data_IF_918364645493
#
_entry.id   IF_918364645493
#
_cell.length_a   1.000
_cell.length_b   1.000
_cell.length_c   1.000
_cell.angle_alpha   90.00
_cell.angle_beta   90.00
_cell.angle_gamma   90.00
#
_symmetry.space_group_name_H-M   'P 1'
#
loop_
_entity.id
_entity.type
_entity.pdbx_description
1 polymer ?
#
# COMPACT_ATOMS: atom_id res chain seq x y z
N UNK A 1 59.62 3.22 13.51
CA UNK A 1 57.65 2.62 13.76
C UNK A 1 57.02 3.30 14.38
N UNK A 2 55.92 4.01 14.13
CA UNK A 2 55.32 4.76 14.39
C UNK A 2 54.26 4.08 15.60
N UNK A 3 54.12 4.09 16.81
CA UNK A 3 53.03 3.18 17.57
C UNK A 3 51.95 4.21 17.43
N UNK A 4 50.80 3.47 16.56
CA UNK A 4 49.33 3.67 16.76
C UNK A 4 48.76 3.71 18.08
N UNK A 5 48.48 5.11 18.13
CA UNK A 5 47.52 5.02 19.86
C UNK A 5 46.29 3.94 19.74
N UNK A 6 45.94 2.79 20.10
CA UNK A 6 44.85 1.94 19.73
C UNK A 6 43.80 2.88 20.37
N UNK A 7 43.77 3.65 21.12
CA UNK A 7 42.64 4.75 22.20
C UNK A 7 41.69 5.48 21.28
N UNK A 8 41.97 5.87 19.81
CA UNK A 8 41.38 6.06 18.81
C UNK A 8 40.84 5.09 17.78
N UNK A 9 40.38 3.74 18.03
CA UNK A 9 39.25 3.37 17.76
C UNK A 9 38.09 3.65 18.32
N UNK A 10 37.61 4.60 18.14
CA UNK A 10 36.64 5.43 18.25
C UNK A 10 35.32 4.71 17.00
N UNK A 11 34.80 3.67 17.79
CA UNK A 11 33.71 2.70 16.52
C UNK A 11 32.41 3.38 17.22
N UNK A 12 32.09 4.64 17.31
CA UNK A 12 30.97 5.48 17.49
C UNK A 12 30.65 5.59 16.02
N UNK A 13 29.89 4.01 15.15
CA UNK A 13 29.22 4.30 14.03
C UNK A 13 28.16 5.27 14.98
N UNK A 14 27.77 6.32 14.08
CA UNK A 14 26.90 7.19 13.96
C UNK A 14 25.95 6.16 14.28
N UNK A 15 25.35 5.68 15.51
CA UNK A 15 24.24 5.11 15.95
C UNK A 15 23.13 6.39 15.60
N UNK A 16 22.39 6.60 14.76
CA UNK A 16 21.85 7.76 14.12
C UNK A 16 20.84 8.10 15.42
N UNK A 17 20.65 9.50 15.90
CA UNK A 17 20.20 9.69 16.79
C UNK A 17 18.75 9.44 16.74
N UNK A 18 18.23 8.51 17.35
CA UNK A 18 16.63 8.48 17.71
C UNK A 18 15.70 9.38 18.13
N UNK A 19 15.23 9.95 17.44
CA UNK A 19 14.02 11.21 17.86
C UNK A 19 12.63 10.75 18.36
N UNK A 20 11.88 11.08 19.35
CA UNK A 20 10.66 11.45 19.26
C UNK A 20 10.27 12.11 18.36
N UNK A 21 9.44 11.19 17.44
CA UNK A 21 8.51 12.22 16.47
C UNK A 21 7.36 12.42 16.51
N UNK A 22 6.69 13.67 16.95
CA UNK A 22 4.81 13.65 17.00
C UNK A 22 4.55 13.85 15.72
N UNK A 23 3.54 12.52 15.11
CA UNK A 23 2.81 12.94 14.02
C UNK A 23 1.63 13.37 14.15
N UNK A 24 1.07 14.46 13.84
CA UNK A 24 -0.49 14.71 13.48
C UNK A 24 -1.25 14.32 12.31
N UNK A 25 -2.56 14.36 12.63
CA UNK A 25 -3.21 13.79 11.20
C UNK A 25 -4.67 14.65 11.45
N UNK A 26 -4.61 15.88 10.74
CA UNK A 26 -5.71 16.71 10.77
C UNK A 26 -6.75 16.79 9.47
N UNK A 27 -8.20 16.75 9.70
CA UNK A 27 -9.35 17.00 8.72
C UNK A 27 -9.87 15.48 8.70
N UNK A 28 -9.28 14.47 9.25
CA UNK A 28 -9.58 13.43 8.93
C UNK A 28 -11.33 13.22 9.86
N UNK A 29 -12.29 12.46 9.07
CA UNK A 29 -13.37 12.51 9.39
C UNK A 29 -13.69 10.45 9.77
N UNK A 30 -14.29 10.02 10.58
CA UNK A 30 -14.00 8.41 11.23
C UNK A 30 -15.41 8.29 11.27
N UNK A 31 -15.93 7.22 10.73
CA UNK A 31 -17.38 6.46 11.28
C UNK A 31 -16.64 5.23 12.69
N UNK A 32 -18.14 5.08 13.15
CA UNK A 32 -17.80 4.51 14.37
C UNK A 32 -17.26 2.90 14.47
N UNK A 33 -16.11 2.64 14.58
CA UNK A 33 -15.35 1.09 14.88
C UNK A 33 -13.92 1.61 14.02
N UNK A 34 -13.68 2.50 13.41
CA UNK A 34 -12.30 3.26 12.04
C UNK A 34 -11.46 3.10 13.14
N UNK A 35 -10.23 2.44 12.48
CA UNK A 35 -9.08 3.61 13.21
C UNK A 35 -7.90 3.61 12.19
N UNK A 36 -7.50 4.61 13.10
CA UNK A 36 -6.77 5.30 12.23
C UNK A 36 -4.82 4.55 12.47
N UNK A 37 -3.98 4.58 11.49
CA UNK A 37 -2.73 3.98 11.65
C UNK A 37 -1.95 4.96 10.95
N UNK A 38 -1.04 5.09 11.36
CA UNK A 38 1.13 5.39 10.71
C UNK A 38 1.32 4.83 10.03
N UNK A 39 1.62 4.72 9.01
CA UNK A 39 2.74 3.45 8.37
C UNK A 39 3.95 4.19 7.98
N UNK A 40 4.77 3.69 8.27
CA UNK A 40 6.22 4.29 8.24
C UNK A 40 7.28 2.85 7.61
N UNK A 41 7.86 3.29 6.48
CA UNK A 41 8.78 2.35 5.33
C UNK A 41 9.96 2.95 5.83
N UNK A 42 11.05 2.28 6.11
CA UNK A 42 12.20 2.30 5.72
C UNK A 42 12.85 2.01 4.20
N UNK A 43 13.93 2.24 3.97
CA UNK A 43 14.51 2.26 3.10
C UNK A 43 15.45 0.78 2.41
N UNK A 44 14.78 -0.30 3.40
CA UNK A 44 14.73 -1.78 3.21
C UNK A 44 13.89 -1.98 2.98
N UNK A 45 12.66 -1.62 3.07
CA UNK A 45 10.56 -1.88 2.71
C UNK A 45 10.23 -2.66 4.15
N UNK A 46 11.20 -2.13 4.94
CA UNK A 46 10.41 -2.53 6.05
C UNK A 46 9.54 -1.63 6.60
N UNK A 47 8.58 -2.20 6.88
CA UNK A 47 6.72 -1.62 6.96
C UNK A 47 6.50 -1.55 8.94
N UNK A 48 6.45 -0.73 9.46
CA UNK A 48 6.23 -0.22 10.78
C UNK A 48 5.15 0.57 10.76
N UNK A 49 4.18 0.07 11.57
CA UNK A 49 2.61 0.32 11.82
C UNK A 49 2.01 0.67 13.25
N UNK A 50 1.91 2.17 13.42
CA UNK A 50 1.07 2.88 14.32
C UNK A 50 -0.07 3.03 14.99
N UNK A 51 -0.91 2.98 15.54
CA UNK A 51 -2.16 3.01 15.95
C UNK A 51 -1.84 4.96 16.35
N UNK A 52 -3.15 5.58 15.48
CA UNK A 52 -3.09 6.85 15.83
C UNK A 52 -4.20 7.18 17.11
N UNK A 53 -3.88 7.87 17.92
CA UNK A 53 -5.19 8.06 19.32
C UNK A 53 -5.96 9.65 18.45
N UNK A 54 -7.17 9.11 18.72
CA UNK A 54 -8.05 10.42 18.62
C UNK A 54 -7.90 11.63 19.71
N UNK A 55 -7.52 13.02 19.12
CA UNK A 55 -7.81 13.67 20.27
C UNK A 55 -8.68 14.69 19.97
N UNK A 56 -9.93 14.73 20.57
CA UNK A 56 -11.32 15.60 20.20
C UNK A 56 -10.96 16.59 20.91
N UNK A 57 -11.24 18.23 20.47
CA UNK A 57 -11.54 19.61 20.86
C UNK A 57 -12.64 19.96 20.28
N UNK A 58 -13.28 21.15 20.98
CA UNK A 58 -14.62 21.59 21.15
C UNK A 58 -14.40 22.57 19.63
N UNK A 59 -13.36 22.62 18.79
CA UNK A 59 -12.67 23.08 17.85
C UNK A 59 -12.38 22.10 16.38
N UNK A 60 -11.81 20.85 16.86
CA UNK A 60 -11.23 20.49 15.91
C UNK A 60 -11.31 18.52 16.72
N UNK A 61 -10.84 17.82 15.28
CA UNK A 61 -10.62 16.49 15.66
C UNK A 61 -9.29 16.32 15.54
N UNK A 62 -8.39 15.81 16.09
CA UNK A 62 -6.99 16.19 15.28
C UNK A 62 -6.51 14.13 15.93
N UNK A 63 -5.44 13.72 15.15
CA UNK A 63 -5.15 11.78 15.47
C UNK A 63 -3.44 12.56 15.74
N UNK A 64 -3.10 11.48 16.60
CA UNK A 64 -1.41 11.84 17.21
C UNK A 64 -1.06 10.34 17.05
N UNK A 65 0.09 10.22 17.49
CA UNK A 65 0.98 8.97 17.34
C UNK A 65 2.32 9.39 17.97
N UNK A 66 2.57 8.85 18.78
CA UNK A 66 4.63 9.37 19.38
C UNK A 66 5.47 8.00 18.55
N UNK A 67 6.08 8.44 17.64
CA UNK A 67 7.02 7.45 16.91
C UNK A 67 8.67 7.59 17.49
N UNK A 68 9.22 6.55 17.49
CA UNK A 68 10.59 6.58 17.69
C UNK A 68 11.66 6.49 16.15
N UNK A 69 11.95 7.51 15.65
CA UNK A 69 12.46 7.25 14.37
C UNK A 69 14.02 7.95 14.40
N UNK A 70 15.05 7.02 13.52
CA UNK A 70 16.05 8.05 13.11
C UNK A 70 15.56 9.06 12.72
N UNK A 71 16.64 10.06 13.46
CA UNK A 71 16.89 11.73 13.44
C UNK A 71 17.75 11.59 11.52
N UNK A 72 16.97 12.60 11.07
CA UNK A 72 16.82 12.70 9.61
C UNK A 72 17.79 11.78 8.37
N UNK A 73 16.66 10.34 9.06
CA UNK A 73 16.72 9.63 7.74
C UNK A 73 15.80 9.57 6.82
N UNK A 74 15.61 9.64 5.77
CA UNK A 74 14.60 9.42 4.42
C UNK A 74 13.84 7.78 5.11
N UNK A 75 12.37 8.48 5.02
CA UNK A 75 11.70 7.68 5.45
C UNK A 75 10.20 7.81 4.73
N UNK A 76 9.63 6.96 4.00
CA UNK A 76 8.78 6.97 3.50
C UNK A 76 7.25 6.48 4.37
N UNK A 77 6.12 7.30 4.29
CA UNK A 77 5.29 6.97 5.13
C UNK A 77 3.69 7.64 4.36
N UNK A 78 2.57 6.82 4.74
CA UNK A 78 1.45 6.85 4.21
C UNK A 78 0.18 6.75 5.98
N UNK A 79 -0.65 7.13 5.67
CA UNK A 79 -2.05 6.83 6.57
C UNK A 79 -3.11 6.09 5.81
N UNK A 80 -3.32 4.89 6.84
CA UNK A 80 -4.39 4.16 6.53
C UNK A 80 -6.16 4.11 7.66
N UNK A 81 -6.86 3.84 7.31
CA UNK A 81 -8.04 4.18 7.84
C UNK A 81 -8.75 2.41 7.93
N UNK A 82 -8.85 1.70 8.91
CA UNK A 82 -9.23 0.39 8.71
C UNK A 82 -10.56 0.46 9.99
N UNK A 83 -11.31 -0.40 8.91
CA UNK A 83 -12.51 -0.30 9.44
C UNK A 83 -12.65 -2.90 9.73
N UNK A 84 -13.34 -2.84 10.89
CA UNK A 84 -13.72 -3.90 11.23
C UNK A 84 -12.07 -5.31 10.44
N UNK A 85 -11.14 -4.65 10.29
CA UNK A 85 -9.83 -5.64 10.09
C UNK A 85 -9.73 -5.14 8.48
N UNK A 86 -10.39 -4.28 7.99
CA UNK A 86 -10.06 -4.03 5.99
C UNK A 86 -9.72 -2.68 6.24
N UNK A 87 -8.59 -2.63 5.38
CA UNK A 87 -8.01 -0.54 4.82
C UNK A 87 -8.96 -0.33 3.82
N UNK A 88 -9.73 0.74 4.55
CA UNK A 88 -11.13 1.15 3.67
C UNK A 88 -10.32 2.51 3.29
N UNK A 89 -9.39 3.36 3.47
CA UNK A 89 -8.70 4.21 3.02
C UNK A 89 -7.43 4.55 3.34
N UNK A 90 -6.29 5.33 2.16
CA UNK A 90 -5.21 4.99 2.28
C UNK A 90 -5.08 6.59 1.51
N UNK A 91 -4.15 6.87 2.20
CA UNK A 91 -3.10 8.37 1.62
C UNK A 91 -2.48 7.93 1.01
N UNK A 92 -1.95 8.35 0.41
CA UNK A 92 -0.62 8.85 -0.70
C UNK A 92 0.65 8.72 0.12
N UNK A 93 1.59 7.80 -0.41
CA UNK A 93 2.95 7.72 0.05
C UNK A 93 3.54 8.96 -0.15
N UNK A 94 4.04 9.27 1.31
CA UNK A 94 5.33 10.87 1.11
C UNK A 94 6.51 10.28 1.61
N UNK A 95 7.50 11.03 1.19
CA UNK A 95 8.49 10.42 1.30
C UNK A 95 9.63 11.86 2.12
N UNK A 96 9.93 11.55 3.23
CA UNK A 96 10.54 12.93 4.40
C UNK A 96 11.78 12.53 4.97
N UNK A 97 12.40 14.03 5.59
CA UNK A 97 13.47 13.17 6.15
C UNK A 97 12.60 13.29 8.11
N UNK A 98 12.94 12.62 8.87
CA UNK A 98 12.73 12.72 9.95
C UNK A 98 13.19 13.46 10.52
N UNK A 99 12.37 14.07 11.48
CA UNK A 99 12.52 15.13 12.10
C UNK A 99 11.43 14.65 13.53
N UNK A 100 11.25 16.27 14.38
CA UNK A 100 10.68 15.97 15.80
C UNK A 100 8.66 16.00 15.36
N UNK A 101 8.53 16.44 14.07
CA UNK A 101 7.17 16.77 13.75
C UNK A 101 6.64 16.05 12.17
N UNK A 102 5.78 15.46 12.13
CA UNK A 102 5.02 15.29 11.05
C UNK A 102 3.71 15.74 11.36
N UNK A 103 3.34 16.88 10.46
CA UNK A 103 2.08 17.52 10.45
C UNK A 103 1.23 17.18 8.97
N UNK A 104 0.20 16.67 9.11
CA UNK A 104 -0.47 16.88 7.69
C UNK A 104 -1.79 17.02 7.67
N UNK A 105 -2.44 17.47 7.12
CA UNK A 105 -3.78 17.42 6.68
C UNK A 105 -4.46 16.55 6.37
N UNK A 106 -5.45 15.55 6.16
CA UNK A 106 -6.06 14.56 5.39
C UNK A 106 -6.39 14.99 3.54
N UNK A 107 -5.45 14.31 2.71
CA UNK A 107 -6.25 14.17 1.34
C UNK A 107 -6.82 13.06 1.09
N UNK A 108 -7.85 12.51 1.06
CA UNK A 108 -8.59 11.05 0.62
C UNK A 108 -7.28 10.84 -1.13
N UNK A 109 -7.54 10.21 -0.66
CA UNK A 109 -6.53 9.02 -2.05
C UNK A 109 -7.85 8.69 -2.70
N UNK A 110 -8.52 9.68 -3.84
CA UNK A 110 -9.69 9.09 -4.82
C UNK A 110 -8.71 8.48 -5.96
N UNK A 111 -8.11 7.62 -5.65
CA UNK A 111 -7.80 6.75 -6.87
C UNK A 111 -8.63 6.26 -7.74
N UNK A 112 -9.04 6.55 -9.01
CA UNK A 112 -9.86 6.77 -10.09
C UNK A 112 -9.57 5.13 -10.59
N UNK A 113 -10.67 4.37 -10.23
CA UNK A 113 -11.13 3.23 -10.46
C UNK A 113 -10.72 3.24 -12.01
N UNK A 114 -10.27 2.28 -12.64
CA UNK A 114 -10.10 2.19 -13.73
C UNK A 114 -11.12 1.65 -14.53
N UNK A 115 -11.38 2.63 -15.58
CA UNK A 115 -12.69 2.39 -16.28
C UNK A 115 -12.36 1.63 -17.75
N UNK A 116 -12.65 0.21 -17.35
CA UNK A 116 -12.38 -1.15 -17.64
C UNK A 116 -13.46 -0.25 -19.11
N UNK A 117 -12.74 0.14 -20.24
CA UNK A 117 -13.13 0.30 -21.61
C UNK A 117 -13.26 -0.95 -22.12
N UNK A 118 -15.09 -0.93 -21.97
CA UNK A 118 -15.50 -1.92 -22.32
C UNK A 118 -15.28 -1.86 -24.11
N UNK A 119 -14.72 -2.79 -24.27
CA UNK A 119 -14.35 -3.26 -25.67
C UNK A 119 -15.34 -2.82 -26.80
N UNK A 120 -15.24 -2.10 -27.75
CA UNK A 120 -16.33 -1.64 -28.69
C UNK A 120 -16.52 -3.32 -29.81
N UNK A 121 -17.75 -3.51 -29.28
CA UNK A 121 -18.11 -4.79 -30.13
C UNK A 121 -18.07 -4.45 -31.48
N UNK A 122 -16.79 -5.39 -32.10
CA UNK A 122 -16.66 -5.33 -33.96
C UNK A 122 -18.04 -5.60 -34.95
N UNK A 123 -18.50 -4.30 -35.42
CA UNK A 123 -19.26 -4.34 -36.17
C UNK A 123 -19.28 -5.16 -37.07
N UNK A 124 -20.21 -6.14 -37.44
CA UNK A 124 -20.30 -6.75 -39.05
C UNK A 124 -20.83 -6.29 -39.87
N UNK A 125 -19.64 -6.26 -41.28
CA UNK A 125 -20.46 -6.20 -42.20
C UNK A 125 -21.47 -7.51 -42.99
N UNK A 126 -22.36 -6.88 -43.42
CA UNK A 126 -23.66 -7.45 -44.04
C UNK A 126 -23.29 -6.83 -45.85
N UNK A 127 -23.00 -8.50 -46.07
CA UNK A 127 -22.67 -8.63 -47.86
C UNK A 127 -22.93 -10.31 -48.12
N UNK A 128 -23.30 -10.52 -48.65
CA UNK A 128 -24.25 -12.02 -48.92
C UNK A 128 -23.40 -12.81 -49.91
N UNK A 129 -23.42 -14.11 -50.05
CA UNK A 129 -22.22 -15.10 -50.34
C UNK A 129 -22.62 -15.60 -51.99
N UNK A 130 -22.09 -16.56 -53.27
CA UNK A 130 -21.49 -17.94 -52.46
C UNK A 130 -19.97 -18.35 -53.29
N UNK A 131 -19.48 -19.68 -53.04
CA UNK A 131 -19.67 -20.70 -53.26
C UNK A 131 -18.45 -21.77 -52.76
N UNK A 132 -19.02 -22.69 -52.66
CA UNK A 132 -18.40 -24.00 -52.21
C UNK A 132 -17.35 -24.74 -52.37
N UNK A 133 -16.31 -25.21 -51.58
CA UNK A 133 -15.97 -26.01 -52.15
C UNK A 133 -15.44 -27.27 -50.26
N UNK A 134 -16.23 -28.33 -50.43
CA UNK A 134 -16.06 -29.29 -49.61
C UNK A 134 -14.89 -29.72 -49.11
N UNK A 135 -13.69 -30.26 -48.30
CA UNK A 135 -13.21 -31.42 -47.47
C UNK A 135 -13.13 -31.75 -46.12
N UNK A 136 -13.98 -32.71 -45.96
CA UNK A 136 -14.06 -33.65 -44.62
C UNK A 136 -12.45 -33.83 -43.60
N UNK A 137 -13.37 -33.44 -42.84
CA UNK A 137 -11.96 -33.93 -41.43
C UNK A 137 -13.28 -34.23 -40.36
N UNK A 138 -13.79 -35.18 -39.49
CA UNK A 138 -14.22 -35.54 -38.44
C UNK A 138 -14.14 -35.40 -37.02
N UNK A 139 -15.19 -35.08 -36.43
CA UNK A 139 -15.59 -35.35 -35.22
C UNK A 139 -14.29 -36.31 -33.97
N UNK A 140 -14.22 -35.60 -32.84
CA UNK A 140 -14.34 -36.32 -31.51
C UNK A 140 -14.31 -35.21 -30.55
N UNK A 141 -14.46 -34.76 -29.69
CA UNK A 141 -15.88 -35.02 -28.72
C UNK A 141 -14.46 -35.78 -27.59
N UNK A 142 -14.33 -35.15 -26.88
CA UNK A 142 -13.48 -35.89 -25.34
C UNK A 142 -14.68 -35.14 -24.24
N UNK A 143 -15.09 -35.43 -23.58
CA UNK A 143 -15.25 -35.17 -22.06
C UNK A 143 -14.41 -35.46 -20.89
N UNK A 144 -13.30 -34.83 -21.09
CA UNK A 144 -12.66 -35.19 -19.97
C UNK A 144 -12.06 -34.21 -18.44
N UNK A 145 -12.20 -33.23 -18.73
CA UNK A 145 -11.95 -32.22 -17.43
C UNK A 145 -11.75 -32.46 -16.29
N UNK A 146 -13.00 -32.62 -16.39
CA UNK A 146 -14.49 -33.26 -14.79
C UNK A 146 -14.01 -34.18 -14.16
N UNK A 147 -13.34 -35.35 -14.57
CA UNK A 147 -12.95 -36.30 -14.14
C UNK A 147 -11.39 -36.66 -13.27
N UNK A 148 -10.92 -35.43 -13.76
CA UNK A 148 -9.24 -35.26 -12.99
C UNK A 148 -9.42 -34.54 -11.42
N UNK A 149 -10.45 -33.98 -11.58
CA UNK A 149 -10.25 -32.86 -10.35
C UNK A 149 -11.48 -33.76 -8.93
N UNK A 150 -11.72 -35.19 -9.26
CA UNK A 150 -11.85 -35.79 -8.25
C UNK A 150 -11.21 -37.04 -7.43
N UNK A 151 -9.76 -37.19 -8.06
CA UNK A 151 -8.95 -37.96 -7.67
C UNK A 151 -7.60 -37.07 -6.59
N UNK A 152 -8.33 -36.34 -6.25
CA UNK A 152 -7.17 -35.04 -5.37
C UNK A 152 -8.14 -35.04 -4.00
N UNK A 153 -8.95 -35.67 -3.62
CA UNK A 153 -10.08 -35.42 -2.28
C UNK A 153 -10.09 -36.84 -1.49
N UNK A 154 -9.54 -38.19 -2.24
CA UNK A 154 -9.72 -39.07 -1.21
C UNK A 154 -8.02 -39.27 -1.48
#
# INVERSE_FOLDING_TARGET
MSTINPLFLDSTKPIGDKVVTNVELLGLTLEPGDSVYFEVSDHYGFVQRFVMQKIETKKSIRFNAEVWLKYQHQIQYRFSVVSEGKERMTSASKEILAGHVISEKWEPCTDPTPKIKKDRRPQRPSGAPPEIKKTTGKLLNEPGFFDQLKALFD
#
